data_IF_555760178119
#
_entry.id   IF_555760178119
#
_cell.length_a   1.000
_cell.length_b   1.000
_cell.length_c   1.000
_cell.angle_alpha   90.00
_cell.angle_beta   90.00
_cell.angle_gamma   90.00
#
_symmetry.space_group_name_H-M   'P 1'
#
loop_
_entity.id
_entity.type
_entity.pdbx_description
1 polymer ?
#
# COMPACT_ATOMS: atom_id res chain seq x y z
N UNK A 1 0.76 5.38 9.70
CA UNK A 1 1.86 4.28 10.53
C UNK A 1 0.75 3.39 11.81
N UNK A 2 0.93 2.24 11.44
CA UNK A 2 0.40 1.10 12.34
C UNK A 2 1.13 0.41 13.31
N UNK A 3 0.96 1.31 14.66
CA UNK A 3 1.28 0.65 15.55
C UNK A 3 0.70 -0.52 16.94
N UNK A 4 1.43 -1.86 16.62
CA UNK A 4 1.10 -2.64 17.42
C UNK A 4 0.98 -3.04 18.76
N UNK A 5 0.01 -3.01 19.92
CA UNK A 5 1.25 -3.44 21.45
C UNK A 5 0.58 -4.58 21.68
N UNK A 6 1.73 -5.58 22.19
CA UNK A 6 1.33 -6.86 22.55
C UNK A 6 0.74 -7.20 23.38
N UNK A 7 -0.83 -8.01 23.23
CA UNK A 7 -1.16 -7.76 24.68
C UNK A 7 -1.38 -9.19 24.68
N UNK A 8 -1.10 -9.76 26.34
CA UNK A 8 -0.65 -10.56 26.99
C UNK A 8 -1.73 -11.29 27.87
N UNK A 9 -1.94 -12.53 27.45
CA UNK A 9 -2.48 -13.56 28.12
C UNK A 9 -4.62 -13.74 27.84
N UNK A 10 -4.83 -14.36 26.92
CA UNK A 10 -6.08 -14.55 26.53
C UNK A 10 -7.37 -14.10 27.08
N UNK A 11 -8.36 -13.58 26.51
CA UNK A 11 -9.29 -12.94 27.31
C UNK A 11 -10.61 -14.09 27.44
N UNK A 12 -10.97 -14.48 29.03
CA UNK A 12 -11.98 -15.61 28.42
C UNK A 12 -13.74 -15.01 28.36
N UNK A 13 -13.83 -15.72 27.14
CA UNK A 13 -15.21 -15.89 27.39
C UNK A 13 -15.56 -14.44 25.94
N UNK A 14 -14.96 -13.94 25.02
CA UNK A 14 -15.54 -13.14 23.76
C UNK A 14 -16.06 -14.20 23.00
N UNK A 15 -17.76 -13.41 22.57
CA UNK A 15 -18.20 -14.13 21.16
C UNK A 15 -17.14 -13.89 20.28
N UNK A 16 -17.36 -14.73 18.84
CA UNK A 16 -16.93 -14.62 18.32
C UNK A 16 -17.29 -13.23 17.29
N UNK A 17 -16.21 -12.26 17.18
CA UNK A 17 -16.62 -11.18 16.29
C UNK A 17 -16.93 -11.41 14.78
N UNK A 18 -18.40 -11.12 14.73
CA UNK A 18 -18.19 -10.98 12.75
C UNK A 18 -17.78 -9.76 12.11
N UNK A 19 -17.73 -9.93 10.87
CA UNK A 19 -17.45 -8.47 9.97
C UNK A 19 -18.73 -7.69 10.38
N UNK A 20 -19.84 -7.92 10.37
CA UNK A 20 -20.78 -7.10 10.68
C UNK A 20 -20.70 -6.25 11.78
N UNK A 21 -19.50 -6.59 12.98
CA UNK A 21 -19.23 -5.79 14.39
C UNK A 21 -18.81 -4.25 13.90
N UNK A 22 -18.46 -4.27 12.48
CA UNK A 22 -17.40 -3.09 12.19
C UNK A 22 -18.36 -2.40 11.40
N UNK A 23 -19.37 -2.82 10.87
CA UNK A 23 -19.96 -2.12 9.76
C UNK A 23 -20.86 -1.09 10.85
N UNK A 24 -20.00 0.67 9.61
CA UNK A 24 -20.70 1.71 10.58
C UNK A 24 -20.32 2.93 9.46
N UNK A 25 -21.16 3.78 9.13
CA UNK A 25 -21.29 4.79 8.56
C UNK A 25 -20.41 5.61 8.31
N UNK A 26 -19.70 5.66 7.62
CA UNK A 26 -18.76 6.63 7.48
C UNK A 26 -18.69 7.93 6.43
N UNK A 27 -18.80 8.82 6.71
CA UNK A 27 -19.27 10.17 5.77
C UNK A 27 -17.38 10.49 5.03
N UNK A 28 -18.09 10.60 3.83
CA UNK A 28 -16.66 10.67 2.66
C UNK A 28 -15.98 12.32 3.17
N UNK A 29 -16.97 13.19 3.78
CA UNK A 29 -15.92 14.37 4.14
C UNK A 29 -14.75 14.24 5.65
N UNK A 30 -15.50 13.11 6.08
CA UNK A 30 -13.98 12.40 7.48
C UNK A 30 -12.69 11.68 6.81
N UNK A 31 -12.76 11.29 5.73
CA UNK A 31 -11.90 11.00 4.69
C UNK A 31 -10.85 11.49 4.16
N UNK A 32 -9.71 11.88 5.12
CA UNK A 32 -8.37 13.20 4.44
C UNK A 32 -8.21 12.88 3.35
N UNK A 33 -8.09 13.60 2.42
CA UNK A 33 -7.75 13.93 1.14
C UNK A 33 -6.40 14.32 1.27
N UNK A 34 -5.80 15.00 2.17
CA UNK A 34 -4.34 15.78 1.92
C UNK A 34 -4.16 15.58 3.45
N UNK A 35 -2.75 15.18 3.23
CA UNK A 35 -1.71 15.39 4.77
C UNK A 35 -1.58 16.43 5.30
N UNK A 36 -1.68 16.64 6.76
CA UNK A 36 -1.27 17.87 7.35
C UNK A 36 -0.08 18.29 6.78
N UNK A 37 0.29 20.05 6.69
CA UNK A 37 1.08 20.19 6.48
C UNK A 37 2.75 20.20 7.39
N UNK A 38 2.49 20.06 8.82
CA UNK A 38 2.97 19.65 9.98
C UNK A 38 2.64 17.54 10.19
N UNK A 39 3.41 16.80 9.65
CA UNK A 39 3.45 15.64 10.51
C UNK A 39 2.88 15.33 11.92
N UNK A 40 3.48 15.85 12.65
CA UNK A 40 3.41 15.52 14.17
C UNK A 40 2.38 16.15 14.00
N UNK A 41 1.44 17.34 13.82
CA UNK A 41 0.15 18.16 14.31
C UNK A 41 -1.15 16.81 13.93
N UNK A 42 -1.03 15.60 13.01
CA UNK A 42 -2.06 14.71 13.10
C UNK A 42 -2.46 14.53 14.75
N UNK A 43 -3.79 14.06 14.11
CA UNK A 43 -4.95 13.38 15.63
C UNK A 43 -3.90 12.35 15.83
N UNK A 44 -4.28 12.18 17.01
CA UNK A 44 -3.82 11.03 18.22
C UNK A 44 -5.13 10.05 18.72
N UNK A 45 -5.78 9.22 18.43
CA UNK A 45 -6.87 8.45 19.73
C UNK A 45 -6.25 7.83 20.25
N UNK A 46 -5.92 8.40 21.75
CA UNK A 46 -5.38 7.26 22.81
C UNK A 46 -6.56 6.38 23.54
N UNK A 47 -6.63 5.00 23.33
CA UNK A 47 -7.42 4.04 23.86
C UNK A 47 -6.35 3.65 25.05
N UNK A 48 -6.90 3.68 26.34
CA UNK A 48 -6.51 2.78 27.56
C UNK A 48 -7.04 1.82 27.58
N UNK A 49 -6.45 0.44 27.61
CA UNK A 49 -7.06 -0.57 28.21
C UNK A 49 -7.94 -1.10 29.22
N UNK A 50 -8.19 -0.15 30.45
CA UNK A 50 -8.42 0.53 31.63
C UNK A 50 -9.34 1.60 31.32
N UNK A 51 -9.55 2.63 30.73
CA UNK A 51 -10.02 3.71 31.16
C UNK A 51 -11.39 3.76 29.68
N UNK A 52 -12.77 3.66 30.21
CA UNK A 52 -13.60 3.28 29.37
C UNK A 52 -14.03 4.00 28.22
N UNK A 53 -13.16 5.13 28.18
CA UNK A 53 -13.44 6.02 26.48
C UNK A 53 -12.15 6.82 25.83
N UNK A 54 -12.33 6.77 24.99
CA UNK A 54 -10.93 6.82 24.27
C UNK A 54 -10.93 8.63 24.14
N UNK A 55 -9.41 9.34 24.19
CA UNK A 55 -8.94 10.36 24.46
C UNK A 55 -8.32 10.87 22.82
N UNK A 56 -8.97 11.78 22.62
CA UNK A 56 -8.62 12.88 21.45
C UNK A 56 -7.14 13.20 21.89
N UNK A 57 -6.18 13.68 21.16
CA UNK A 57 -4.87 14.51 21.49
C UNK A 57 -4.32 14.36 20.23
N UNK A 58 -2.95 14.98 20.27
CA UNK A 58 -2.01 15.50 18.82
C UNK A 58 -0.58 14.20 19.15
N UNK A 59 -0.51 13.55 17.95
CA UNK A 59 0.86 13.14 17.76
C UNK A 59 2.28 13.28 18.58
N UNK A 60 2.13 15.00 18.12
CA UNK A 60 3.45 15.16 19.33
C UNK A 60 3.38 15.26 20.53
N UNK A 61 2.05 14.69 21.11
CA UNK A 61 1.75 13.86 22.85
C UNK A 61 2.71 12.91 22.64
N UNK A 62 2.83 11.89 21.86
CA UNK A 62 3.27 10.46 21.60
C UNK A 62 4.31 10.17 22.90
N UNK A 63 5.37 11.82 22.73
CA UNK A 63 6.29 11.19 23.80
C UNK A 63 6.17 10.87 25.52
N UNK A 64 5.28 11.86 25.56
CA UNK A 64 4.27 11.83 26.72
C UNK A 64 4.07 10.50 27.47
N UNK A 65 3.49 9.36 26.58
CA UNK A 65 2.11 8.67 26.22
C UNK A 65 3.67 7.24 26.87
N UNK A 66 4.63 7.61 26.36
CA UNK A 66 5.65 6.57 26.73
C UNK A 66 6.45 6.29 28.12
N UNK A 67 6.72 5.15 28.42
CA UNK A 67 7.83 4.79 29.46
C UNK A 67 9.17 4.34 28.60
N UNK A 68 10.25 4.63 29.66
CA UNK A 68 11.54 4.51 29.62
C UNK A 68 11.82 3.20 29.31
N UNK A 69 11.03 2.01 29.66
CA UNK A 69 10.95 0.36 28.74
C UNK A 69 10.32 0.40 28.08
N UNK A 70 9.49 0.85 27.35
CA UNK A 70 8.84 0.34 26.43
C UNK A 70 9.87 0.42 25.17
N UNK A 71 9.61 -0.52 24.10
CA UNK A 71 10.42 -0.68 23.13
C UNK A 71 9.22 -0.77 21.34
N UNK A 72 9.51 0.82 20.61
CA UNK A 72 8.66 0.86 19.50
C UNK A 72 9.82 0.83 18.55
N UNK A 73 8.85 -0.42 17.44
CA UNK A 73 8.99 -0.87 16.54
C UNK A 73 8.19 -0.14 15.29
N UNK A 74 9.13 0.57 14.65
CA UNK A 74 8.80 1.19 13.40
C UNK A 74 9.04 0.16 12.10
N UNK A 75 8.17 0.24 11.23
CA UNK A 75 8.32 0.25 9.98
C UNK A 75 9.21 1.04 9.27
N UNK A 76 10.43 0.55 8.82
CA UNK A 76 11.41 2.01 8.41
C UNK A 76 11.27 2.03 6.67
N UNK A 77 10.56 0.76 5.91
CA UNK A 77 10.34 0.32 4.77
C UNK A 77 9.66 1.52 3.92
N UNK A 78 10.66 1.82 2.63
CA UNK A 78 10.27 3.25 1.47
C UNK A 78 8.96 2.33 0.51
N UNK A 79 8.30 3.23 0.70
CA UNK A 79 7.06 2.24 -0.39
C UNK A 79 7.87 2.93 -1.69
N UNK A 80 7.63 2.68 -2.69
CA UNK A 80 8.31 2.50 -3.72
C UNK A 80 7.03 2.74 -4.99
N UNK A 81 7.06 3.91 -5.98
CA UNK A 81 6.04 4.05 -6.61
C UNK A 81 5.78 2.71 -7.83
N UNK A 82 4.80 1.67 -7.25
CA UNK A 82 5.38 0.57 -7.94
C UNK A 82 3.99 0.29 -8.56
N UNK A 83 2.64 1.39 -9.26
CA UNK A 83 1.58 1.04 -10.55
C UNK A 83 2.13 2.00 -11.42
N UNK A 84 2.04 1.59 -12.52
CA UNK A 84 2.00 2.13 -13.67
C UNK A 84 1.09 2.05 -14.59
N UNK A 85 0.56 2.88 -15.47
CA UNK A 85 -0.42 3.44 -16.72
C UNK A 85 0.52 2.65 -18.03
N UNK A 86 -0.32 2.27 -18.88
CA UNK A 86 0.39 1.79 -20.57
C UNK A 86 -1.26 1.70 -20.76
N UNK A 87 -0.46 1.45 -22.47
CA UNK A 87 -2.04 1.53 -23.23
C UNK A 87 -1.05 -0.10 -24.09
N UNK A 88 -1.95 -0.87 -24.88
CA UNK A 88 -1.55 -1.79 -25.99
C UNK A 88 -1.47 -1.15 -27.20
N UNK A 89 -0.69 -1.38 -28.27
CA UNK A 89 -0.96 -0.58 -29.69
C UNK A 89 -2.70 -0.56 -30.20
N UNK A 90 -3.08 -1.27 -29.25
CA UNK A 90 -4.60 -1.40 -30.16
C UNK A 90 -5.20 -0.23 -29.29
N UNK A 91 -4.74 0.65 -28.04
CA UNK A 91 -5.68 1.46 -28.16
C UNK A 91 -6.11 1.45 -26.08
N UNK A 92 -6.17 -0.04 -26.07
CA UNK A 92 -6.67 -0.59 -24.90
C UNK A 92 -6.21 -0.30 -23.16
N UNK A 93 -5.97 0.08 -22.34
CA UNK A 93 -5.20 0.76 -21.36
C UNK A 93 -5.44 -0.59 -20.22
N UNK A 94 -4.24 -0.07 -20.03
CA UNK A 94 -2.96 -1.95 -19.00
C UNK A 94 -2.69 -0.96 -17.53
N UNK A 95 -2.92 -1.31 -16.85
CA UNK A 95 -2.54 -0.79 -15.17
C UNK A 95 -1.30 -2.60 -15.26
N UNK A 96 -0.56 -1.71 -14.64
CA UNK A 96 0.77 -3.05 -14.15
C UNK A 96 1.07 -2.50 -12.43
N UNK A 97 1.24 -3.35 -11.70
CA UNK A 97 1.87 -3.33 -10.26
C UNK A 97 2.92 -4.43 -10.23
N UNK A 98 4.28 -3.49 -9.92
CA UNK A 98 5.20 -4.25 -9.62
C UNK A 98 5.47 -4.96 -8.30
N UNK A 99 5.48 -6.41 -8.48
CA UNK A 99 5.58 -7.47 -7.43
C UNK A 99 6.79 -7.84 -6.83
N UNK A 100 7.67 -7.93 -8.31
CA UNK A 100 9.06 -8.49 -7.63
C UNK A 100 10.31 -7.74 -9.14
N UNK A 101 11.15 -7.32 -8.83
CA UNK A 101 12.53 -7.38 -9.66
C UNK A 101 12.94 -8.11 -9.52
N UNK A 102 13.22 -8.58 -10.87
CA UNK A 102 14.56 -9.34 -11.38
C UNK A 102 15.24 -9.25 -11.98
N UNK A 103 16.44 -9.79 -12.42
CA UNK A 103 17.93 -9.75 -12.57
C UNK A 103 17.21 -9.17 -13.97
N UNK A 104 18.76 -7.68 -14.21
CA UNK A 104 18.91 -7.15 -15.32
C UNK A 104 17.79 -5.97 -15.36
N UNK A 105 16.78 -6.51 -16.27
CA UNK A 105 15.74 -5.40 -17.36
C UNK A 105 14.20 -5.75 -16.56
N UNK A 106 13.99 -7.52 -15.79
CA UNK A 106 13.20 -8.19 -15.63
C UNK A 106 12.26 -7.92 -14.82
N UNK A 107 11.05 -8.09 -14.81
CA UNK A 107 10.26 -7.72 -13.32
C UNK A 107 8.62 -9.02 -13.59
N UNK A 108 8.44 -9.11 -12.55
CA UNK A 108 7.11 -9.65 -12.22
C UNK A 108 5.92 -8.82 -11.74
N UNK A 109 5.20 -8.32 -12.83
CA UNK A 109 4.38 -7.83 -12.44
C UNK A 109 2.72 -8.33 -12.23
N UNK A 110 1.95 -7.57 -11.47
CA UNK A 110 0.17 -7.57 -11.55
C UNK A 110 -0.16 -6.63 -13.11
N UNK A 111 -0.56 -7.40 -13.71
CA UNK A 111 -1.47 -6.62 -15.08
C UNK A 111 -2.31 -6.60 -15.40
N UNK A 112 -3.66 -5.72 -15.67
CA UNK A 112 -4.53 -5.78 -15.40
C UNK A 112 -4.84 -5.02 -16.48
N UNK A 113 -5.98 -5.53 -17.85
CA UNK A 113 -6.26 -4.88 -18.95
C UNK A 113 -7.62 -5.85 -19.20
N UNK A 114 -8.50 -4.65 -20.39
CA UNK A 114 -9.79 -5.58 -20.51
C UNK A 114 -9.76 -6.76 -21.56
N UNK A 115 -8.77 -7.16 -22.07
CA UNK A 115 -8.57 -8.24 -22.97
C UNK A 115 -7.41 -9.08 -22.83
N UNK A 116 -7.14 -10.68 -22.21
CA UNK A 116 -5.88 -10.92 -21.87
C UNK A 116 -4.74 -10.05 -22.51
N UNK A 117 -3.25 -10.31 -21.96
CA UNK A 117 -1.98 -9.94 -22.67
C UNK A 117 -1.46 -11.46 -23.34
N UNK A 118 -0.84 -11.72 -24.10
CA UNK A 118 0.05 -12.64 -24.77
C UNK A 118 1.93 -12.22 -24.45
N UNK A 119 1.90 -13.53 -24.81
CA UNK A 119 3.78 -13.20 -25.15
C UNK A 119 3.82 -12.48 -25.99
N UNK A 120 5.30 -11.44 -26.16
CA UNK A 120 5.14 -10.92 -27.37
C UNK A 120 4.55 -9.48 -27.74
N UNK A 121 3.86 -9.24 -26.89
CA UNK A 121 2.83 -8.01 -27.02
C UNK A 121 3.48 -6.70 -26.11
N UNK A 122 3.49 -5.54 -26.51
CA UNK A 122 4.05 -4.32 -26.01
C UNK A 122 2.95 -3.92 -25.38
N UNK A 123 3.23 -3.33 -24.26
CA UNK A 123 2.74 -2.23 -23.58
C UNK A 123 3.61 -1.01 -23.70
N UNK A 124 2.60 0.33 -24.39
CA UNK A 124 3.34 1.81 -24.47
C UNK A 124 3.48 2.33 -23.50
N UNK A 125 4.23 3.02 -22.67
CA UNK A 125 4.24 3.56 -21.14
C UNK A 125 4.49 4.84 -21.72
N UNK A 126 5.22 5.63 -20.51
CA UNK A 126 5.81 7.29 -20.17
C UNK A 126 7.20 6.89 -20.56
N UNK A 127 7.76 5.91 -19.85
CA UNK A 127 8.78 5.42 -20.03
C UNK A 127 9.74 4.79 -21.26
N UNK A 128 8.64 4.38 -21.84
CA UNK A 128 8.78 3.36 -23.07
C UNK A 128 8.12 2.50 -22.88
N UNK A 129 8.80 1.35 -24.10
CA UNK A 129 7.87 0.03 -24.38
C UNK A 129 8.14 -1.26 -23.03
N UNK A 130 7.40 -1.48 -22.79
CA UNK A 130 7.65 -3.03 -21.94
C UNK A 130 7.11 -4.05 -22.94
N UNK A 131 7.89 -5.13 -22.79
CA UNK A 131 7.37 -6.09 -23.75
C UNK A 131 6.94 -7.60 -22.44
N UNK A 132 5.75 -8.31 -23.34
CA UNK A 132 5.23 -9.11 -21.99
C UNK A 132 6.17 -10.57 -22.37
N UNK A 133 6.79 -11.22 -21.69
CA UNK A 133 7.52 -12.14 -22.13
C UNK A 133 6.92 -13.39 -21.79
N UNK A 134 5.78 -13.43 -20.94
CA UNK A 134 5.34 -14.71 -20.39
C UNK A 134 4.67 -14.60 -19.06
N UNK A 135 3.72 -15.83 -18.83
CA UNK A 135 3.23 -15.52 -17.14
C UNK A 135 4.07 -16.19 -16.81
N UNK A 136 4.30 -16.19 -15.01
CA UNK A 136 4.43 -16.78 -13.74
C UNK A 136 3.34 -16.82 -12.96
N UNK A 137 2.85 -17.90 -13.16
CA UNK A 137 1.51 -18.08 -11.81
C UNK A 137 0.62 -17.45 -12.48
N UNK A 138 0.22 -16.60 -11.32
CA UNK A 138 -0.71 -15.73 -11.90
C UNK A 138 -0.33 -13.83 -12.30
N UNK A 139 1.29 -13.98 -12.15
CA UNK A 139 1.68 -12.54 -12.48
C UNK A 139 2.48 -12.83 -13.84
N UNK A 140 2.54 -11.20 -14.81
CA UNK A 140 3.51 -11.75 -15.67
C UNK A 140 4.57 -11.28 -15.57
N UNK A 141 5.70 -12.24 -16.42
CA UNK A 141 6.86 -11.80 -16.50
C UNK A 141 7.07 -10.87 -17.94
N UNK A 142 8.07 -9.66 -17.50
CA UNK A 142 8.09 -8.41 -18.52
C UNK A 142 9.33 -8.32 -18.34
N UNK A 143 9.66 -7.75 -19.79
CA UNK A 143 10.82 -6.76 -20.40
C UNK A 143 10.85 -5.26 -20.10
N UNK A 144 11.35 -4.57 -19.52
CA UNK A 144 11.35 -3.46 -18.92
C UNK A 144 12.52 -2.34 -19.82
N UNK A 145 12.18 -1.62 -20.75
CA UNK A 145 13.04 -0.25 -20.87
C UNK A 145 14.64 -0.11 -19.97
N UNK A 146 14.23 -0.10 -18.72
CA UNK A 146 15.10 -0.09 -17.76
C UNK A 146 15.14 -0.77 -16.85
N UNK A 147 16.32 -0.89 -15.68
CA UNK A 147 16.01 -1.85 -14.47
C UNK A 147 14.80 -1.40 -13.53
N UNK A 148 14.38 -3.08 -13.04
CA UNK A 148 12.81 -2.53 -12.47
C UNK A 148 12.43 -1.18 -11.25
N UNK A 149 12.94 -1.17 -10.50
CA UNK A 149 13.52 -0.73 -9.35
C UNK A 149 13.15 1.53 -10.19
N UNK A 150 14.44 1.37 -10.45
CA UNK A 150 14.78 2.59 -11.59
C UNK A 150 13.48 3.23 -12.09
N UNK A 151 13.18 2.14 -12.73
CA UNK A 151 11.82 2.14 -13.96
C UNK A 151 10.64 2.74 -13.26
N UNK A 152 10.61 1.87 -12.55
CA UNK A 152 8.90 2.27 -11.65
C UNK A 152 9.32 3.90 -10.88
N UNK A 153 10.47 3.95 -10.36
CA UNK A 153 10.70 5.34 -9.19
C UNK A 153 10.64 6.16 -9.76
N UNK A 154 11.00 6.00 -11.49
CA UNK A 154 10.81 7.44 -12.62
C UNK A 154 9.64 7.42 -12.92
N UNK A 155 8.90 6.60 -13.13
CA UNK A 155 7.82 6.70 -13.96
C UNK A 155 6.66 5.98 -13.36
N UNK A 156 6.32 5.61 -12.58
CA UNK A 156 5.51 4.84 -11.67
C UNK A 156 4.77 5.81 -10.76
N UNK A 157 3.41 5.86 -9.90
CA UNK A 157 3.04 5.63 -9.11
C UNK A 157 2.47 5.25 -7.95
N UNK A 158 2.58 5.87 -6.74
CA UNK A 158 2.33 4.60 -5.07
C UNK A 158 1.05 4.64 -5.75
N UNK A 159 1.03 3.19 -5.28
CA UNK A 159 -0.45 2.02 -5.51
C UNK A 159 -1.44 2.96 -4.05
N UNK A 160 -2.45 3.51 -3.89
CA UNK A 160 -3.04 3.88 -3.13
C UNK A 160 -3.69 2.90 -3.05
N UNK A 161 -4.54 2.63 -1.95
CA UNK A 161 -5.94 1.53 -1.50
C UNK A 161 -7.22 2.40 -2.57
N UNK A 162 -7.90 1.83 -3.25
CA UNK A 162 -9.25 1.74 -3.31
C UNK A 162 -10.34 2.67 -2.31
N UNK A 163 -10.14 3.18 -1.22
CA UNK A 163 -10.87 3.77 -0.27
C UNK A 163 -10.42 4.89 -0.37
#
# INVERSE_FOLDING_TARGET
MQVYVKAGRGLPNMRPVLATDFDFELPEELIAQRPLAERAASRLLVLERRAGAPVDRQFVDLPSLLRPDDLLVFNDTRVIPARLQGRKPSGGAVEMLLERALEGRQALLHMRASKPLRPGQLVHTVGGDVTVLGRDEDLFRVQLPAEAIEFFTRYGSVPLPPY
#
